data_IF_062066167735
#
_entry.id   IF_062066167735
#
_cell.length_a   1.000
_cell.length_b   1.000
_cell.length_c   1.000
_cell.angle_alpha   90.00
_cell.angle_beta   90.00
_cell.angle_gamma   90.00
#
_symmetry.space_group_name_H-M   'P 1'
#
loop_
_entity.id
_entity.type
_entity.pdbx_description
1 polymer ?
#
# COMPACT_ATOMS: atom_id res chain seq x y z
N UNK A 1 -3.63 55.94 -8.16
CA UNK A 1 -4.89 54.94 -7.68
C UNK A 1 -3.96 53.09 -9.02
N UNK A 2 -3.10 53.28 -9.33
CA UNK A 2 -2.50 52.39 -10.15
C UNK A 2 -1.60 51.17 -9.71
N UNK A 3 -0.89 51.80 -8.66
CA UNK A 3 0.07 50.67 -8.18
C UNK A 3 -0.73 50.14 -6.99
N UNK A 4 -1.81 49.70 -6.54
CA UNK A 4 -2.25 48.89 -5.07
C UNK A 4 -3.02 47.44 -6.12
N UNK A 5 -3.01 48.09 -7.70
CA UNK A 5 -3.41 46.44 -8.35
C UNK A 5 -2.77 45.87 -8.82
N UNK A 6 -1.37 46.30 -8.86
CA UNK A 6 -0.21 45.53 -9.39
C UNK A 6 0.63 44.55 -8.27
N UNK A 7 0.26 45.01 -7.02
CA UNK A 7 0.84 43.65 -5.30
C UNK A 7 -0.24 43.19 -5.30
N UNK A 8 -1.73 42.89 -5.86
CA UNK A 8 -2.94 42.00 -6.07
C UNK A 8 -2.53 40.85 -6.61
N UNK A 9 -2.18 41.55 -8.31
CA UNK A 9 -2.26 40.56 -9.08
C UNK A 9 -0.82 39.45 -9.05
N UNK A 10 0.37 40.00 -8.49
CA UNK A 10 1.36 39.02 -7.87
C UNK A 10 1.22 38.27 -6.84
N UNK A 11 0.64 38.80 -5.84
CA UNK A 11 0.32 37.89 -4.99
C UNK A 11 -0.75 36.56 -5.31
N UNK A 12 -1.64 36.47 -5.90
CA UNK A 12 -2.73 35.93 -6.91
C UNK A 12 -1.45 34.79 -7.22
N UNK A 13 -0.88 35.28 -8.41
CA UNK A 13 -0.13 34.61 -9.40
C UNK A 13 0.66 33.69 -8.69
N UNK A 14 1.57 34.03 -7.58
CA UNK A 14 2.64 33.38 -6.32
C UNK A 14 2.00 32.27 -5.78
N UNK A 15 -0.08 32.50 -5.42
CA UNK A 15 -0.57 31.52 -4.79
C UNK A 15 -0.64 30.47 -5.66
N UNK A 16 -1.55 30.50 -6.85
CA UNK A 16 -1.81 29.37 -7.82
C UNK A 16 -0.44 28.82 -8.02
N UNK A 17 0.30 29.36 -8.54
CA UNK A 17 2.16 28.41 -8.97
C UNK A 17 2.42 27.72 -7.95
N UNK A 18 2.17 27.85 -6.34
CA UNK A 18 2.42 27.36 -5.27
C UNK A 18 1.76 25.82 -5.51
N UNK A 19 0.04 26.46 -5.58
CA UNK A 19 -0.87 25.33 -5.70
C UNK A 19 -0.61 24.33 -6.63
N UNK A 20 -0.46 24.91 -8.21
CA UNK A 20 0.33 23.94 -9.27
C UNK A 20 1.17 23.21 -8.99
N UNK A 21 2.31 23.54 -8.15
CA UNK A 21 3.33 22.99 -8.14
C UNK A 21 3.08 21.44 -7.27
N UNK A 22 2.22 21.78 -5.86
CA UNK A 22 1.90 20.79 -4.77
C UNK A 22 1.52 19.49 -5.70
N UNK A 23 0.50 20.07 -6.09
CA UNK A 23 -0.50 19.36 -7.19
C UNK A 23 0.52 18.24 -7.87
N UNK A 24 1.50 19.07 -8.79
CA UNK A 24 1.96 18.14 -9.53
C UNK A 24 2.99 16.90 -8.61
N UNK A 25 3.46 17.32 -7.32
CA UNK A 25 4.43 16.45 -6.93
C UNK A 25 3.68 15.67 -6.17
N UNK A 26 2.68 15.99 -5.45
CA UNK A 26 1.78 14.59 -5.34
C UNK A 26 0.97 13.48 -6.33
N UNK A 27 1.03 14.29 -7.24
CA UNK A 27 0.91 12.93 -8.50
C UNK A 27 1.96 12.62 -9.23
N UNK A 28 3.17 13.23 -8.98
CA UNK A 28 4.47 12.44 -9.20
C UNK A 28 4.72 11.30 -7.94
N UNK A 29 4.57 11.49 -7.02
CA UNK A 29 4.20 10.47 -5.85
C UNK A 29 4.01 9.28 -5.90
N UNK A 30 2.38 9.43 -6.38
CA UNK A 30 1.28 8.53 -6.95
C UNK A 30 1.84 7.44 -7.46
N UNK A 31 2.53 8.55 -9.16
CA UNK A 31 2.71 7.57 -10.13
C UNK A 31 3.71 6.75 -9.76
N UNK A 32 4.93 7.14 -8.42
CA UNK A 32 5.77 6.54 -8.33
C UNK A 32 5.93 5.06 -7.66
N UNK A 33 4.65 5.59 -6.73
CA UNK A 33 4.05 4.26 -5.66
C UNK A 33 3.41 3.31 -6.60
N UNK A 34 2.78 3.91 -7.60
CA UNK A 34 1.81 2.62 -8.99
C UNK A 34 2.99 1.82 -8.99
N UNK A 35 4.10 3.12 -9.78
CA UNK A 35 5.26 2.16 -10.44
C UNK A 35 5.69 0.74 -9.73
N UNK A 36 5.79 1.03 -8.26
CA UNK A 36 6.73 0.32 -7.54
C UNK A 36 5.64 -0.68 -7.20
N UNK A 37 4.43 -0.90 -7.08
CA UNK A 37 3.34 -1.88 -6.95
C UNK A 37 3.40 -2.79 -8.08
N UNK A 38 3.32 -2.09 -9.19
CA UNK A 38 3.18 -3.04 -10.07
C UNK A 38 4.48 -3.86 -9.91
N UNK A 39 5.52 -3.55 -10.26
CA UNK A 39 7.18 -3.93 -10.16
C UNK A 39 6.86 -4.77 -9.35
N UNK A 40 6.34 -4.82 -8.23
CA UNK A 40 6.37 -5.51 -6.88
C UNK A 40 5.57 -6.77 -7.03
N UNK A 41 4.43 -6.31 -7.90
CA UNK A 41 3.54 -7.26 -8.12
C UNK A 41 4.09 -8.53 -9.25
N UNK A 42 4.73 -7.78 -9.64
CA UNK A 42 5.23 -8.75 -11.66
C UNK A 42 6.20 -10.05 -10.81
N UNK A 43 7.06 -9.05 -10.39
CA UNK A 43 8.30 -9.57 -10.08
C UNK A 43 8.48 -10.12 -8.56
N UNK A 44 8.18 -9.77 -7.72
CA UNK A 44 8.60 -10.41 -6.51
C UNK A 44 7.11 -11.05 -5.66
N UNK A 45 5.66 -11.01 -6.11
CA UNK A 45 4.76 -11.69 -5.57
C UNK A 45 4.80 -12.92 -5.98
N UNK A 46 5.03 -13.11 -7.45
CA UNK A 46 4.94 -14.93 -7.99
C UNK A 46 6.35 -15.57 -6.98
N UNK A 47 7.38 -15.11 -6.61
CA UNK A 47 8.32 -15.66 -6.10
C UNK A 47 7.90 -16.70 -4.75
N UNK A 48 7.81 -14.98 -4.22
CA UNK A 48 7.19 -15.48 -2.46
C UNK A 48 6.17 -15.86 -2.15
N UNK A 49 4.73 -16.11 -3.14
CA UNK A 49 4.18 -17.19 -2.69
C UNK A 49 4.35 -18.65 -3.19
N UNK A 50 4.93 -18.56 -3.76
CA UNK A 50 5.62 -20.12 -4.14
C UNK A 50 6.58 -20.43 -3.35
N UNK A 51 7.68 -19.92 -2.80
CA UNK A 51 8.41 -20.12 -2.04
C UNK A 51 7.55 -20.23 -0.81
N UNK A 52 6.73 -19.86 -0.11
CA UNK A 52 6.19 -19.85 0.90
C UNK A 52 4.54 -20.74 0.22
N UNK A 53 4.85 -21.89 -0.65
CA UNK A 53 3.42 -22.87 -0.66
C UNK A 53 1.97 -22.22 -0.71
N UNK A 54 1.86 -21.09 -0.45
CA UNK A 54 0.49 -20.22 -1.14
C UNK A 54 -0.19 -20.36 -2.00
N UNK A 55 -1.35 -20.74 -2.44
CA UNK A 55 -2.04 -20.63 -3.63
C UNK A 55 -2.50 -19.62 -3.40
N UNK A 56 -3.14 -19.24 -2.53
CA UNK A 56 -4.00 -17.55 -2.58
C UNK A 56 -4.03 -16.89 -1.01
N UNK A 57 -3.45 -15.68 -1.31
CA UNK A 57 -3.52 -14.84 -0.61
C UNK A 57 -4.53 -13.41 -0.25
N UNK A 58 -5.12 -13.42 0.68
CA UNK A 58 -6.36 -12.68 1.04
C UNK A 58 -5.92 -11.55 2.38
N UNK A 59 -6.00 -10.33 1.79
CA UNK A 59 -6.11 -9.47 3.15
C UNK A 59 -6.98 -8.89 3.05
N UNK A 60 -7.57 -8.48 4.28
CA UNK A 60 -9.11 -7.93 4.75
C UNK A 60 -9.10 -6.58 5.47
N UNK A 61 -9.57 -5.89 4.57
CA UNK A 61 -10.14 -4.71 5.20
C UNK A 61 -11.77 -4.22 5.48
N UNK A 62 -11.76 -2.95 6.72
CA UNK A 62 -12.84 -2.64 6.64
C UNK A 62 -12.61 -1.08 6.93
N UNK A 63 -13.90 -0.84 6.89
CA UNK A 63 -14.14 0.65 7.17
C UNK A 63 -13.89 1.49 8.83
N UNK A 64 -12.62 2.26 8.56
CA UNK A 64 -11.66 2.26 9.81
C UNK A 64 -10.61 1.54 10.30
N UNK A 65 -10.30 0.15 9.76
CA UNK A 65 -9.29 -0.31 10.02
C UNK A 65 -9.06 -1.20 8.94
N UNK A 66 -7.80 -0.95 8.48
CA UNK A 66 -7.16 -1.14 7.12
C UNK A 66 -6.00 -2.19 7.66
N UNK A 67 -5.61 -2.93 6.34
CA UNK A 67 -4.98 -3.91 6.77
C UNK A 67 -3.35 -3.08 6.68
N UNK A 68 -2.49 -3.41 7.45
CA UNK A 68 -0.95 -2.97 7.66
C UNK A 68 -0.01 -2.81 6.03
N UNK A 69 -0.92 -3.72 5.23
CA UNK A 69 -0.35 -3.83 3.62
C UNK A 69 -1.08 -2.85 2.70
N UNK A 70 -1.84 -2.32 2.81
CA UNK A 70 -2.85 -1.43 2.04
C UNK A 70 -2.00 -0.35 1.63
N UNK A 71 -1.52 0.08 2.54
CA UNK A 71 -0.21 0.72 1.29
C UNK A 71 0.59 0.48 0.66
N UNK A 72 0.99 -0.55 0.50
CA UNK A 72 2.04 -1.95 -0.29
C UNK A 72 0.87 -2.15 -1.42
N UNK A 73 -0.35 -2.27 -1.24
CA UNK A 73 -1.37 -2.63 -2.16
C UNK A 73 -1.99 -1.99 -2.80
N UNK A 74 -2.51 -0.60 -2.34
CA UNK A 74 -3.11 0.35 -2.93
C UNK A 74 -4.26 0.62 -2.10
N UNK A 75 -4.28 2.20 -1.59
CA UNK A 75 -5.00 2.49 -0.70
C UNK A 75 -6.25 2.45 -1.25
N UNK A 76 -7.56 2.32 -0.69
CA UNK A 76 -8.57 2.46 -1.54
C UNK A 76 -10.22 2.94 -0.31
N UNK A 77 -11.26 2.72 -0.77
CA UNK A 77 -12.05 3.21 0.28
C UNK A 77 -13.10 2.31 0.19
N UNK A 78 -13.16 1.63 1.58
CA UNK A 78 -13.53 0.31 1.84
C UNK A 78 -15.12 0.49 2.57
N UNK A 79 -16.74 0.51 2.74
CA UNK A 79 -17.82 0.37 2.80
C UNK A 79 -17.68 -0.04 4.11
N UNK A 80 -17.74 -1.58 4.51
CA UNK A 80 -17.94 -2.38 5.29
C UNK A 80 -16.70 -3.07 5.32
N UNK A 81 -16.25 -4.02 4.39
CA UNK A 81 -15.09 -4.85 4.05
C UNK A 81 -14.64 -4.76 2.60
N UNK A 82 -13.57 -4.79 2.88
CA UNK A 82 -12.79 -5.26 1.29
C UNK A 82 -11.91 -5.94 1.52
N UNK A 83 -11.58 -6.50 0.40
CA UNK A 83 -10.37 -7.59 0.34
C UNK A 83 -9.66 -7.66 -1.03
N UNK A 84 -8.10 -7.64 -0.85
CA UNK A 84 -7.10 -7.52 -2.01
C UNK A 84 -6.75 -9.36 -1.91
N UNK A 85 -7.20 -9.70 -3.03
CA UNK A 85 -7.03 -11.31 -3.10
C UNK A 85 -5.92 -11.70 -4.76
N UNK A 86 -4.93 -12.58 -4.21
CA UNK A 86 -3.86 -12.58 -4.74
C UNK A 86 -3.69 -14.36 -5.07
N UNK A 87 -3.84 -14.56 -6.62
CA UNK A 87 -4.14 -16.35 -6.22
C UNK A 87 -2.95 -16.42 -7.42
N UNK A 88 -2.06 -17.70 -7.55
CA UNK A 88 -1.45 -18.25 -7.80
C UNK A 88 -1.89 -19.40 -9.21
N UNK A 89 -2.02 -19.22 -10.37
CA UNK A 89 -2.76 -20.22 -11.12
C UNK A 89 -1.76 -21.14 -12.09
N UNK A 90 -0.67 -20.96 -11.69
CA UNK A 90 0.49 -21.53 -12.14
C UNK A 90 0.99 -21.47 -13.50
N UNK A 91 0.54 -20.33 -14.32
CA UNK A 91 1.06 -19.64 -15.32
C UNK A 91 1.98 -18.19 -15.21
N UNK A 92 3.00 -18.43 -14.35
CA UNK A 92 4.23 -17.33 -13.68
C UNK A 92 3.26 -16.27 -13.46
N UNK A 93 2.32 -15.90 -13.70
CA UNK A 93 1.75 -14.72 -13.25
C UNK A 93 0.58 -14.45 -11.78
N UNK A 94 0.19 -13.74 -11.11
CA UNK A 94 -0.36 -14.00 -9.61
C UNK A 94 -1.34 -13.49 -10.56
N UNK A 95 -2.99 -13.78 -10.72
CA UNK A 95 -3.75 -12.96 -10.35
C UNK A 95 -4.06 -12.10 -9.61
N UNK A 96 -4.61 -10.75 -9.62
CA UNK A 96 -5.25 -9.60 -8.35
C UNK A 96 -6.37 -9.31 -8.78
N UNK A 97 -6.83 -9.08 -7.51
CA UNK A 97 -8.37 -8.92 -7.29
C UNK A 97 -8.60 -7.88 -6.28
N UNK A 98 -9.32 -7.02 -6.71
CA UNK A 98 -9.64 -6.04 -5.53
C UNK A 98 -11.23 -5.97 -5.22
N UNK A 99 -11.71 -6.58 -4.28
CA UNK A 99 -13.68 -6.67 -4.04
C UNK A 99 -13.52 -6.23 -2.69
N UNK A 100 -14.89 -4.98 -3.28
CA UNK A 100 -15.11 -4.15 -2.44
C UNK A 100 -13.75 -3.11 -1.73
N UNK A 101 -12.95 -2.93 -2.37
CA UNK A 101 -12.40 -1.52 -2.31
C UNK A 101 -12.43 -0.45 -3.19
N UNK A 102 -13.55 1.13 -2.96
CA UNK A 102 -13.15 1.79 -3.64
C UNK A 102 -12.72 2.10 -5.00
N UNK A 103 -13.63 2.32 -6.24
CA UNK A 103 -13.07 2.21 -7.26
C UNK A 103 -11.79 3.17 -7.82
N UNK A 104 -12.05 4.03 -7.69
CA UNK A 104 -11.60 5.60 -8.01
C UNK A 104 -9.98 5.33 -7.89
N UNK A 105 -9.13 4.79 -7.07
CA UNK A 105 -7.78 4.96 -6.77
C UNK A 105 -7.27 3.66 -7.15
N UNK A 106 -8.29 2.37 -7.12
CA UNK A 106 -7.54 1.06 -7.36
C UNK A 106 -8.00 0.94 -8.65
N UNK A 107 -8.76 1.28 -9.76
CA UNK A 107 -8.81 1.24 -10.94
C UNK A 107 -7.48 2.31 -11.26
N UNK A 108 -7.26 3.07 -10.95
CA UNK A 108 -6.28 4.16 -12.07
C UNK A 108 -5.01 3.83 -11.80
N UNK A 109 -4.68 2.74 -10.69
CA UNK A 109 -3.62 2.67 -10.87
C UNK A 109 -3.10 1.04 -11.42
N UNK A 110 -3.79 0.72 -12.23
CA UNK A 110 -3.36 -0.43 -13.46
C UNK A 110 -2.68 -1.78 -12.66
N UNK A 111 -3.07 -1.93 -11.55
CA UNK A 111 -2.63 -3.04 -9.97
C UNK A 111 -3.34 -4.23 -10.70
N UNK A 112 -4.30 -4.19 -10.48
CA UNK A 112 -5.36 -5.32 -10.26
C UNK A 112 -6.31 -5.72 -12.10
N UNK A 113 -6.43 -7.16 -11.88
CA UNK A 113 -6.98 -7.52 -13.06
C UNK A 113 -8.55 -7.28 -13.09
N UNK A 114 -8.92 -7.95 -11.56
CA UNK A 114 -10.42 -7.51 -11.71
C UNK A 114 -10.66 -6.79 -10.45
N UNK A 115 -11.56 -6.55 -10.72
CA UNK A 115 -12.53 -5.22 -9.34
C UNK A 115 -13.65 -5.64 -9.67
N UNK A 116 -14.44 -6.22 -8.07
CA UNK A 116 -15.33 -6.88 -8.04
C UNK A 116 -16.02 -6.05 -6.61
N UNK A 117 -17.11 -6.85 -5.85
CA UNK A 117 -17.76 -6.40 -5.04
C UNK A 117 -17.28 -7.08 -4.05
N UNK A 118 -17.32 -6.95 -2.94
CA UNK A 118 -16.90 -7.79 -1.44
C UNK A 118 -18.01 -8.83 -1.28
N UNK A 119 -19.38 -8.74 -1.60
CA UNK A 119 -20.26 -9.73 -1.60
C UNK A 119 -19.67 -11.19 -2.72
N UNK A 120 -18.99 -10.70 -3.91
CA UNK A 120 -18.23 -11.95 -4.94
C UNK A 120 -17.25 -12.40 -4.28
N UNK A 121 -16.94 -12.33 -3.21
CA UNK A 121 -15.64 -13.18 -2.18
C UNK A 121 -15.84 -14.77 -2.29
N UNK A 122 -16.76 -15.54 -2.08
CA UNK A 122 -16.97 -16.78 -1.82
C UNK A 122 -17.18 -17.08 -3.40
N UNK A 123 -17.97 -16.83 -4.31
CA UNK A 123 -17.84 -17.20 -5.50
C UNK A 123 -16.57 -17.33 -6.15
N UNK A 124 -15.33 -15.93 -5.67
CA UNK A 124 -13.89 -16.21 -6.24
C UNK A 124 -13.32 -17.31 -5.97
N UNK A 125 -13.75 -17.59 -4.53
CA UNK A 125 -12.82 -18.34 -4.25
C UNK A 125 -13.19 -19.72 -4.48
N UNK A 126 -14.32 -19.80 -4.57
CA UNK A 126 -15.23 -21.44 -4.89
C UNK A 126 -14.27 -21.60 -6.46
N UNK A 127 -14.07 -20.92 -7.19
CA UNK A 127 -14.33 -21.27 -8.79
C UNK A 127 -12.61 -21.15 -8.83
N UNK A 128 -11.85 -21.17 -7.78
CA UNK A 128 -10.45 -21.07 -7.82
C UNK A 128 -9.96 -22.34 -6.89
N UNK A 129 -10.47 -22.70 -6.28
CA UNK A 129 -10.65 -23.48 -5.16
C UNK A 129 -9.12 -24.40 -4.61
N UNK A 130 -8.57 -22.82 -3.72
CA UNK A 130 -6.98 -22.80 -3.51
C UNK A 130 -7.02 -23.67 -2.56
N UNK A 131 -5.54 -24.72 -2.48
CA UNK A 131 -5.75 -25.66 -1.18
C UNK A 131 -4.68 -24.71 0.37
N UNK A 132 -3.74 -23.84 -0.19
CA UNK A 132 -3.26 -22.97 0.90
C UNK A 132 -3.43 -21.41 1.08
N UNK A 133 -4.51 -20.75 1.86
CA UNK A 133 -4.89 -19.78 2.09
C UNK A 133 -4.32 -18.68 2.56
N UNK A 134 -3.12 -18.44 2.51
CA UNK A 134 -2.45 -17.15 3.43
C UNK A 134 -3.09 -16.07 3.86
N UNK A 135 -3.83 -15.68 4.99
CA UNK A 135 -4.25 -14.80 5.69
C UNK A 135 -3.29 -13.76 6.74
N UNK A 136 -3.58 -12.51 7.24
CA UNK A 136 -2.77 -11.70 7.86
C UNK A 136 -2.85 -11.98 9.18
N UNK A 137 -2.77 -12.59 9.88
CA UNK A 137 -2.51 -12.79 11.07
C UNK A 137 -0.84 -13.80 11.48
N UNK A 138 -0.20 -12.75 12.45
CA UNK A 138 1.10 -13.23 12.35
C UNK A 138 1.29 -13.21 13.83
N UNK A 139 2.47 -13.99 14.42
CA UNK A 139 2.76 -14.31 15.95
C UNK A 139 3.43 -12.78 16.49
N UNK A 140 4.88 -12.85 15.38
CA UNK A 140 5.99 -11.82 15.75
C UNK A 140 6.12 -10.75 14.85
N UNK A 141 5.31 -10.67 13.80
CA UNK A 141 6.00 -9.60 12.45
C UNK A 141 4.10 -8.76 12.94
N UNK A 142 4.06 -7.66 13.08
CA UNK A 142 3.23 -6.84 13.59
C UNK A 142 2.49 -6.15 12.11
N UNK A 143 3.40 -6.15 11.09
CA UNK A 143 3.24 -5.35 10.07
C UNK A 143 2.12 -6.78 9.08
N UNK A 144 2.27 -7.48 9.50
CA UNK A 144 1.20 -9.07 8.58
C UNK A 144 0.18 -9.56 9.58
N UNK A 145 0.21 -8.41 10.95
CA UNK A 145 -0.75 -8.96 12.03
C UNK A 145 -1.71 -8.02 11.74
N UNK A 146 -2.87 -8.10 10.24
CA UNK A 146 -3.68 -7.14 9.87
C UNK A 146 -4.89 -7.41 10.28
N UNK A 147 -5.22 -8.65 10.52
CA UNK A 147 -6.52 -9.38 10.49
C UNK A 147 -6.95 -9.83 11.82
N UNK A 148 -8.03 -8.74 12.12
CA UNK A 148 -8.68 -8.86 13.74
C UNK A 148 -9.74 -10.27 13.88
N UNK A 149 -9.91 -10.45 14.75
CA UNK A 149 -10.67 -11.86 15.37
C UNK A 149 -12.16 -11.43 14.93
N UNK A 150 -12.96 -10.35 14.55
CA UNK A 150 -14.21 -10.15 14.11
C UNK A 150 -14.12 -10.04 12.37
N UNK A 151 -12.92 -9.83 11.88
CA UNK A 151 -13.09 -10.06 10.44
C UNK A 151 -12.50 -11.48 9.86
N UNK A 152 -11.72 -12.43 10.76
CA UNK A 152 -11.25 -13.56 10.76
C UNK A 152 -12.62 -14.77 11.05
N UNK A 153 -13.83 -14.38 11.91
CA UNK A 153 -14.69 -15.10 11.89
C UNK A 153 -15.70 -14.48 10.93
N UNK A 154 -16.12 -13.64 10.37
CA UNK A 154 -16.66 -13.10 9.08
C UNK A 154 -16.58 -13.62 7.87
N UNK A 155 -15.22 -13.50 7.57
CA UNK A 155 -14.29 -14.52 6.72
C UNK A 155 -14.43 -15.56 6.67
N UNK A 156 -13.86 -16.58 7.89
CA UNK A 156 -14.50 -17.83 8.00
C UNK A 156 -15.76 -18.58 7.71
N UNK A 157 -16.70 -17.31 8.15
CA UNK A 157 -18.43 -18.08 7.97
C UNK A 157 -18.68 -18.02 6.49
N UNK A 158 -18.27 -16.25 5.85
CA UNK A 158 -18.72 -16.55 4.48
C UNK A 158 -18.11 -17.32 3.30
N UNK A 159 -16.49 -18.27 3.75
CA UNK A 159 -15.63 -19.52 2.94
C UNK A 159 -16.26 -20.18 3.47
N UNK A 160 -16.85 -20.45 4.36
CA UNK A 160 -16.98 -21.94 4.92
C UNK A 160 -16.28 -22.83 5.54
N UNK A 161 -16.31 -24.06 6.38
CA UNK A 161 -15.48 -24.83 6.99
C UNK A 161 -14.33 -25.50 5.73
N UNK A 162 -14.93 -25.95 5.21
CA UNK A 162 -14.11 -26.07 4.07
C UNK A 162 -12.33 -25.50 3.30
N UNK A 163 -13.08 -24.20 3.16
CA UNK A 163 -11.49 -22.81 3.30
C UNK A 163 -10.92 -22.91 4.41
N UNK A 164 -11.81 -22.34 5.93
CA UNK A 164 -11.58 -22.46 7.12
C UNK A 164 -9.82 -23.62 7.28
N UNK A 165 -10.46 -24.63 6.62
CA UNK A 165 -9.05 -25.30 7.03
C UNK A 165 -8.09 -25.37 6.86
N UNK A 166 -7.96 -24.40 5.13
CA UNK A 166 -6.56 -24.54 4.77
C UNK A 166 -6.19 -23.02 4.76
N UNK A 167 -6.72 -22.60 6.07
CA UNK A 167 -5.86 -21.55 6.32
C UNK A 167 -4.44 -21.44 6.44
N UNK A 168 -3.60 -20.68 6.31
CA UNK A 168 -2.03 -20.56 6.64
C UNK A 168 -1.83 -19.20 6.75
N UNK A 169 -0.60 -18.50 7.73
CA UNK A 169 -0.21 -18.00 8.00
C UNK A 169 0.57 -17.21 7.20
N UNK A 170 0.34 -15.24 6.91
CA UNK A 170 1.05 -15.02 5.91
C UNK A 170 1.81 -14.37 6.51
N UNK A 171 2.63 -14.39 7.48
CA UNK A 171 3.45 -13.94 8.44
C UNK A 171 4.73 -13.71 7.47
N UNK A 172 5.32 -14.89 7.29
CA UNK A 172 6.40 -14.92 6.21
C UNK A 172 6.09 -14.46 5.06
N UNK A 173 5.06 -14.63 4.38
CA UNK A 173 4.89 -14.22 3.04
C UNK A 173 4.98 -12.76 2.88
N UNK A 174 4.02 -12.02 4.02
CA UNK A 174 4.07 -11.16 4.33
C UNK A 174 5.75 -9.93 4.35
N UNK A 175 6.49 -10.68 5.01
CA UNK A 175 7.88 -10.19 5.43
C UNK A 175 9.04 -10.29 4.02
N UNK A 176 8.87 -11.33 3.26
CA UNK A 176 9.35 -11.62 2.07
C UNK A 176 8.96 -10.71 1.23
N UNK A 177 7.94 -10.72 1.07
CA UNK A 177 7.09 -9.16 0.30
C UNK A 177 7.81 -8.07 0.30
N UNK A 178 7.72 -7.77 1.60
CA UNK A 178 8.04 -6.33 1.76
C UNK A 178 9.33 -6.07 1.39
N UNK A 179 10.11 -7.18 2.45
CA UNK A 179 11.75 -7.07 2.42
C UNK A 179 12.50 -7.01 0.88
N UNK A 180 11.97 -7.88 -0.08
CA UNK A 180 12.66 -7.79 -1.44
C UNK A 180 12.33 -6.59 -1.91
N UNK A 181 13.16 -6.11 -2.60
CA UNK A 181 13.03 -4.40 -3.38
C UNK A 181 13.46 -4.52 -4.73
N UNK A 182 12.31 -3.79 -5.48
CA UNK A 182 12.34 -3.52 -7.03
C UNK A 182 13.57 -2.11 -7.27
N UNK A 183 13.76 -2.49 -8.40
CA UNK A 183 14.68 -1.27 -8.67
C UNK A 183 14.67 0.08 -8.75
N UNK A 184 13.11 0.20 -9.07
CA UNK A 184 12.45 1.52 -8.70
C UNK A 184 12.15 1.97 -7.03
N UNK A 185 12.01 1.07 -6.49
CA UNK A 185 12.23 0.95 -4.75
C UNK A 185 13.47 1.70 -4.19
N UNK A 186 14.05 0.87 -4.82
CA UNK A 186 15.73 1.11 -4.65
C UNK A 186 16.26 2.35 -4.34
N UNK A 187 15.92 2.84 -6.16
CA UNK A 187 16.09 4.03 -6.71
C UNK A 187 15.61 5.46 -5.57
N UNK A 188 14.00 5.07 -5.06
CA UNK A 188 12.99 5.48 -4.38
C UNK A 188 14.01 6.26 -3.03
N UNK A 189 14.31 5.06 -2.44
CA UNK A 189 15.24 4.24 -0.90
C UNK A 189 15.93 5.78 -0.91
N UNK A 190 17.00 5.23 -2.29
CA UNK A 190 18.68 5.88 -2.52
C UNK A 190 17.85 7.97 -2.13
N UNK A 191 17.01 8.14 -3.16
CA UNK A 191 16.41 9.62 -3.36
C UNK A 191 15.94 9.92 -1.41
N UNK A 192 15.15 9.24 -1.13
CA UNK A 192 14.33 9.60 -0.07
C UNK A 192 15.78 9.32 1.21
N UNK A 193 16.99 8.99 1.19
CA UNK A 193 17.74 8.86 2.09
C UNK A 193 18.82 10.11 1.82
N UNK A 194 19.20 10.45 0.87
CA UNK A 194 19.59 11.69 0.33
C UNK A 194 19.04 12.57 0.86
N UNK A 195 17.46 12.75 0.79
CA UNK A 195 17.26 14.47 1.26
C UNK A 195 16.83 13.65 2.76
N UNK A 196 17.01 13.27 3.58
CA UNK A 196 17.04 12.67 5.05
C UNK A 196 18.23 13.20 5.99
N UNK A 197 19.56 13.11 4.66
CA UNK A 197 20.57 13.29 5.30
C UNK A 197 20.73 14.60 5.05
N UNK A 198 20.67 15.59 3.73
CA UNK A 198 20.55 16.63 3.41
C UNK A 198 19.76 17.75 5.04
N UNK A 199 18.54 17.19 5.13
CA UNK A 199 17.81 17.56 6.26
C UNK A 199 18.14 17.79 7.71
N UNK A 200 18.83 16.56 7.55
CA UNK A 200 20.16 16.05 9.24
C UNK A 200 21.22 17.43 9.63
N UNK A 201 21.83 17.28 8.36
CA UNK A 201 23.15 18.27 8.15
C UNK A 201 22.83 19.50 8.18
N UNK A 202 21.71 20.11 7.32
CA UNK A 202 21.33 21.58 7.56
C UNK A 202 20.82 21.38 8.99
N UNK A 203 20.11 20.56 9.95
CA UNK A 203 19.59 20.89 11.30
C UNK A 203 20.61 20.72 12.10
N UNK A 204 21.80 20.27 12.22
CA UNK A 204 23.10 20.39 12.95
C UNK A 204 24.10 21.88 12.56
N UNK A 205 23.57 22.02 11.04
CA UNK A 205 24.68 23.39 11.16
C UNK A 205 23.99 24.67 11.89
N UNK A 206 25.63 24.98 11.68
CA UNK A 206 25.51 26.68 12.19
C UNK A 206 24.48 27.65 11.57
N UNK A 207 23.62 27.14 10.57
CA UNK A 207 22.84 27.79 10.12
C UNK A 207 21.25 27.83 11.23
N UNK A 208 20.99 27.06 11.66
CA UNK A 208 20.06 26.27 13.10
C UNK A 208 20.63 26.54 14.08
N UNK A 209 21.72 26.27 14.15
CA UNK A 209 21.99 25.85 15.52
C UNK A 209 23.46 27.41 16.44
N UNK A 210 23.18 27.84 17.31
CA UNK A 210 23.92 28.81 17.60
C UNK A 210 24.38 28.52 18.69
N UNK A 211 26.28 28.15 18.80
CA UNK A 211 26.60 27.48 20.28
C UNK A 211 26.04 28.25 21.28
N UNK A 212 26.21 27.33 22.25
CA UNK A 212 25.72 27.93 23.71
C UNK A 212 24.51 29.29 23.83
N UNK A 213 23.63 29.12 22.64
CA UNK A 213 22.13 29.51 23.01
C UNK A 213 21.29 29.11 22.48
N UNK A 214 21.10 27.73 21.16
CA UNK A 214 20.42 26.91 20.88
C UNK A 214 19.88 25.59 22.13
N UNK A 215 19.15 25.20 22.22
CA UNK A 215 18.32 24.42 22.89
C UNK A 215 17.44 23.39 22.60
N UNK A 216 17.98 22.01 22.90
CA UNK A 216 16.89 21.12 22.59
C UNK A 216 15.18 21.49 22.16
N UNK A 217 14.95 22.61 22.74
CA UNK A 217 13.34 23.18 22.71
C UNK A 217 13.13 24.22 21.64
N UNK A 218 14.53 24.65 21.20
CA UNK A 218 14.46 25.70 19.65
C UNK A 218 14.63 24.33 18.08
#
# INVERSE_FOLDING_TARGET
MAFRFAGLLVSITCLLMSHANASGEAQKRWERMNQIRQEKFDLVLPEVMRENDVDMWITVNREGFDDPLTEDFGKGYVGSYGYYVFTDRGEGRIERASLGVGPALVEDNGAYDIIGNADDLNAFVEERDPQAIALNYARNIGAADGLCYTSFQKLSEELGAKYAERYVSAEKLASDFRSRRVASEIAAFAWAGEMSRNIAERAFSNEVITPGRTTLAD
#
